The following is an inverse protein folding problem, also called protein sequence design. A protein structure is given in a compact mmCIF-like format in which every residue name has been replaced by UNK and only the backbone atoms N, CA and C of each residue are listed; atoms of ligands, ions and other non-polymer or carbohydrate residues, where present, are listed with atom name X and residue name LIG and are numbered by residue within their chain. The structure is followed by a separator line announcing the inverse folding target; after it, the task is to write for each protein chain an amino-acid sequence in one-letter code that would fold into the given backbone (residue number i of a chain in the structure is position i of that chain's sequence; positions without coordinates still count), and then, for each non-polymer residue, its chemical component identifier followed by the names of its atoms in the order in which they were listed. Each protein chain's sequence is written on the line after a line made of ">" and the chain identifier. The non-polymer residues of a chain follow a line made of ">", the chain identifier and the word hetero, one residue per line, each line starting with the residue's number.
data_IF_214820075047
#
_entry.id   IF_214820075047
#
_cell.length_a   1.000
_cell.length_b   1.000
_cell.length_c   1.000
_cell.angle_alpha   90.00
_cell.angle_beta   90.00
_cell.angle_gamma   90.00
#
_symmetry.space_group_name_H-M   'P 1'
#
loop_
_entity.id
_entity.type
_entity.pdbx_description
1 polymer ?
#
# COMPACT_ATOMS: atom_id res chain seq x y z
N UNK A 1 -19.46 -24.82 80.32
CA UNK A 1 -18.55 -25.41 79.51
C UNK A 1 -19.06 -26.75 78.66
N UNK A 2 -19.23 -26.19 77.66
CA UNK A 2 -20.26 -26.85 76.07
C UNK A 2 -19.87 -25.95 75.11
N UNK A 3 -19.12 -25.67 74.14
CA UNK A 3 -18.54 -26.17 73.14
C UNK A 3 -19.60 -26.25 71.89
N UNK A 4 -19.79 -25.59 70.78
CA UNK A 4 -18.59 -25.42 69.67
C UNK A 4 -19.68 -25.19 68.76
N UNK A 5 -19.02 -23.54 67.44
CA UNK A 5 -18.75 -23.20 66.40
C UNK A 5 -19.82 -23.38 65.97
N UNK A 6 -20.49 -22.10 65.25
CA UNK A 6 -21.20 -21.46 64.31
C UNK A 6 -20.00 -22.14 62.66
N UNK A 7 -21.25 -22.48 61.79
CA UNK A 7 -21.12 -22.61 60.46
C UNK A 7 -21.85 -21.77 59.40
N UNK A 8 -21.89 -20.71 59.09
CA UNK A 8 -22.68 -19.77 58.15
C UNK A 8 -22.41 -20.26 56.48
N UNK A 9 -22.76 -21.25 55.97
CA UNK A 9 -22.82 -21.41 54.64
C UNK A 9 -22.99 -19.93 53.49
N UNK A 10 -22.29 -18.85 53.83
CA UNK A 10 -22.72 -18.00 52.17
C UNK A 10 -22.17 -18.72 51.25
N UNK A 11 -23.41 -18.02 50.32
CA UNK A 11 -23.29 -18.72 49.17
C UNK A 11 -23.37 -17.44 48.45
N UNK A 12 -21.71 -16.98 47.59
CA UNK A 12 -21.27 -15.94 46.93
C UNK A 12 -21.97 -16.02 45.92
N UNK A 13 -22.80 -14.81 45.79
CA UNK A 13 -23.33 -14.67 43.89
C UNK A 13 -21.90 -13.79 43.48
N UNK A 14 -21.46 -14.61 42.13
CA UNK A 14 -21.01 -14.38 40.85
C UNK A 14 -21.17 -13.34 40.25
N UNK A 15 -20.58 -12.11 40.36
CA UNK A 15 -20.97 -10.57 39.69
C UNK A 15 -20.13 -10.97 38.45
N UNK A 16 -21.11 -10.89 37.06
CA UNK A 16 -20.02 -10.85 35.66
C UNK A 16 -19.99 -9.43 35.41
N UNK A 17 -18.99 -9.49 35.69
CA UNK A 17 -17.94 -8.07 35.75
C UNK A 17 -18.29 -7.70 33.68
N UNK A 18 -19.31 -6.85 33.01
CA UNK A 18 -18.48 -6.85 31.70
C UNK A 18 -17.57 -5.76 31.93
N UNK A 19 -16.22 -6.58 31.01
CA UNK A 19 -14.80 -5.54 31.07
C UNK A 19 -15.57 -5.06 29.24
N UNK A 20 -14.93 -3.62 29.19
CA UNK A 20 -15.07 -3.07 27.74
C UNK A 20 -13.68 -3.90 27.48
N UNK A 21 -13.87 -4.68 26.30
CA UNK A 21 -12.99 -4.95 25.76
C UNK A 21 -12.49 -3.54 25.24
N UNK A 22 -11.30 -2.88 25.54
CA UNK A 22 -10.38 -1.98 25.22
C UNK A 22 -10.09 -2.78 23.99
N UNK A 23 -10.36 -2.26 22.87
CA UNK A 23 -9.51 -2.66 21.42
C UNK A 23 -7.72 -2.00 21.34
N UNK A 24 -6.99 -3.06 21.73
CA UNK A 24 -5.78 -2.62 21.85
C UNK A 24 -5.20 -1.96 20.94
N UNK A 25 -5.47 -0.32 20.87
CA UNK A 25 -4.47 0.62 20.52
C UNK A 25 -3.05 0.14 20.65
N UNK A 26 -2.87 -1.06 19.95
CA UNK A 26 -1.28 -1.14 19.51
C UNK A 26 -0.62 -2.18 18.73
N UNK A 27 -1.13 -1.70 17.04
CA UNK A 27 0.08 -2.10 16.41
C UNK A 27 -0.33 -0.95 15.51
N UNK A 28 0.50 0.04 15.82
CA UNK A 28 1.32 0.81 15.03
C UNK A 28 2.78 0.19 14.58
N UNK A 29 2.25 -1.31 13.71
CA UNK A 29 3.24 -1.14 12.54
C UNK A 29 3.29 -0.82 11.37
N UNK A 30 4.04 0.39 11.08
CA UNK A 30 4.49 0.90 10.00
C UNK A 30 5.31 -0.58 8.75
N UNK A 31 4.15 -1.42 8.77
CA UNK A 31 4.15 -2.44 8.06
C UNK A 31 4.22 -2.08 6.43
N UNK A 32 5.40 -1.56 5.66
CA UNK A 32 5.90 -1.64 4.40
C UNK A 32 5.68 -2.79 3.79
N UNK A 33 4.32 -2.72 3.25
CA UNK A 33 3.00 -3.59 2.31
C UNK A 33 4.26 -4.31 1.42
N UNK A 34 5.09 -5.32 1.14
CA UNK A 34 6.55 -5.73 0.83
C UNK A 34 5.73 -7.00 -0.08
N UNK A 35 5.20 -6.62 -1.36
CA UNK A 35 5.21 -7.49 -2.75
C UNK A 35 6.21 -8.82 -2.20
N UNK A 36 5.91 -10.03 -1.51
CA UNK A 36 6.92 -11.15 -1.52
C UNK A 36 7.43 -11.66 -2.38
N UNK A 37 6.67 -11.39 -3.94
CA UNK A 37 7.37 -12.54 -5.02
C UNK A 37 8.64 -11.16 -5.58
N UNK A 38 8.00 -9.87 -5.62
CA UNK A 38 8.66 -9.13 -6.26
C UNK A 38 9.97 -8.14 -5.27
N UNK A 39 10.20 -8.30 -3.81
CA UNK A 39 10.68 -8.00 -3.21
C UNK A 39 10.32 -6.23 -2.65
N UNK A 40 9.26 -5.75 -3.41
CA UNK A 40 9.37 -4.31 -3.66
C UNK A 40 7.50 -3.92 -3.34
N UNK A 41 7.64 -3.18 -2.79
CA UNK A 41 5.73 -2.71 -2.48
C UNK A 41 5.05 -2.06 -3.62
N UNK A 42 5.28 -3.04 -4.53
CA UNK A 42 4.59 -2.66 -6.06
C UNK A 42 3.23 -3.97 -6.35
N UNK A 43 2.41 -3.30 -6.60
CA UNK A 43 1.22 -4.46 -6.89
C UNK A 43 0.66 -4.01 -7.74
N UNK A 44 0.29 -5.11 -8.72
CA UNK A 44 -0.82 -4.73 -9.67
C UNK A 44 -2.04 -4.74 -10.15
N UNK A 45 -2.57 -4.64 -8.59
CA UNK A 45 -3.86 -4.21 -8.10
C UNK A 45 -4.35 -3.46 -7.18
N UNK A 46 -5.22 -2.98 -6.73
CA UNK A 46 -5.36 -1.69 -5.46
C UNK A 46 -5.43 -2.54 -4.44
N UNK A 47 -4.94 -2.32 -3.27
CA UNK A 47 -4.80 -2.06 -1.36
C UNK A 47 -6.36 -1.64 -0.68
N UNK A 48 -6.77 -2.84 -0.62
CA UNK A 48 -8.01 -2.70 -0.40
C UNK A 48 -8.12 -2.71 1.24
N UNK A 49 -7.01 -3.42 1.71
CA UNK A 49 -6.67 -3.85 3.42
C UNK A 49 -6.50 -2.38 4.03
N UNK A 50 -6.04 -1.30 3.94
CA UNK A 50 -5.58 0.09 4.83
C UNK A 50 -5.87 1.18 3.67
N UNK A 51 -6.56 1.99 4.49
CA UNK A 51 -6.71 3.14 3.38
C UNK A 51 -5.80 3.50 3.50
N UNK A 52 -5.43 4.53 2.72
CA UNK A 52 -4.41 5.45 2.14
C UNK A 52 -4.51 6.38 1.31
N UNK A 53 -3.56 7.49 0.81
CA UNK A 53 -3.64 9.02 0.05
C UNK A 53 -3.01 8.42 -1.22
N UNK A 54 -3.35 9.26 -2.22
CA UNK A 54 -2.56 9.35 -3.25
C UNK A 54 -1.84 10.60 -3.30
N UNK A 55 -0.06 10.12 -3.59
CA UNK A 55 0.85 10.82 -3.43
C UNK A 55 1.07 11.68 -5.04
N UNK A 56 0.48 10.78 -5.61
CA UNK A 56 0.73 11.25 -7.45
C UNK A 56 0.91 10.10 -8.41
N UNK A 57 0.72 10.30 -9.58
CA UNK A 57 1.06 9.50 -10.19
C UNK A 57 2.27 9.10 -11.12
N UNK A 58 2.92 7.99 -10.89
CA UNK A 58 4.42 7.42 -11.46
C UNK A 58 4.62 6.78 -12.39
N UNK A 59 5.05 7.13 -13.53
CA UNK A 59 5.89 6.52 -14.93
C UNK A 59 7.26 6.14 -14.94
N UNK A 60 7.56 4.65 -14.92
CA UNK A 60 8.99 3.98 -15.41
C UNK A 60 8.84 3.87 -16.85
N UNK A 61 10.24 3.76 -17.58
CA UNK A 61 10.12 3.28 -18.70
C UNK A 61 11.75 2.84 -18.92
N UNK A 62 11.40 1.40 -19.18
CA UNK A 62 12.93 0.66 -19.41
C UNK A 62 13.09 0.23 -20.64
N UNK A 63 14.06 0.85 -20.93
CA UNK A 63 14.49 0.35 -22.43
C UNK A 63 14.80 -0.83 -22.90
N UNK A 64 15.09 -1.39 -24.03
CA UNK A 64 15.54 -2.76 -24.19
C UNK A 64 16.80 -2.04 -24.67
N UNK A 65 18.11 -3.22 -24.97
CA UNK A 65 19.28 -2.15 -25.24
C UNK A 65 19.61 -2.41 -27.28
N UNK A 66 19.24 -3.60 -27.25
CA UNK A 66 18.90 -3.96 -28.29
C UNK A 66 17.84 -4.62 -29.06
N UNK A 67 17.44 -5.03 -30.43
CA UNK A 67 15.96 -5.77 -30.70
C UNK A 67 15.84 -7.35 -30.61
N UNK A 68 17.04 -7.92 -30.55
CA UNK A 68 18.01 -9.13 -29.49
C UNK A 68 17.52 -9.74 -28.56
N UNK A 69 17.53 -8.30 -27.83
CA UNK A 69 17.44 -8.74 -26.04
C UNK A 69 16.27 -8.83 -25.75
N UNK A 70 16.23 -9.52 -24.53
CA UNK A 70 14.83 -10.18 -23.51
C UNK A 70 14.20 -8.68 -23.42
N UNK A 71 13.03 -9.44 -23.38
CA UNK A 71 11.95 -8.05 -22.82
C UNK A 71 12.57 -7.92 -21.49
N UNK A 72 12.35 -6.39 -21.02
CA UNK A 72 12.77 -6.07 -19.57
C UNK A 72 11.94 -6.77 -18.66
N UNK A 73 12.67 -7.33 -17.32
CA UNK A 73 11.68 -8.18 -16.38
C UNK A 73 11.06 -7.49 -16.05
N UNK A 74 9.60 -7.91 -15.42
CA UNK A 74 8.95 -7.34 -15.00
C UNK A 74 9.27 -7.15 -13.45
N UNK A 75 10.38 -7.66 -12.68
CA UNK A 75 11.12 -7.07 -11.43
C UNK A 75 12.01 -5.79 -11.52
N UNK A 76 12.36 -5.59 -12.82
CA UNK A 76 13.17 -4.52 -12.98
C UNK A 76 12.48 -2.88 -13.31
N UNK A 77 11.11 -3.50 -13.77
CA UNK A 77 9.97 -2.35 -14.02
C UNK A 77 9.44 -2.10 -12.95
N UNK A 78 8.94 -3.34 -11.61
CA UNK A 78 8.56 -2.75 -10.56
C UNK A 78 9.79 -2.09 -9.34
N UNK A 79 10.74 -2.64 -9.64
CA UNK A 79 12.05 -1.69 -9.04
C UNK A 79 11.77 -0.37 -9.67
N UNK A 80 11.83 -0.08 -10.00
CA UNK A 80 12.18 1.42 -11.01
C UNK A 80 10.87 2.13 -11.08
N UNK A 81 9.45 1.69 -10.89
CA UNK A 81 8.67 2.26 -10.15
C UNK A 81 9.18 2.58 -9.13
N UNK A 82 9.26 1.73 -7.69
CA UNK A 82 9.22 1.89 -6.30
C UNK A 82 10.15 2.93 -6.51
N UNK A 83 11.32 2.94 -7.34
CA UNK A 83 12.50 4.28 -7.06
C UNK A 83 12.17 5.35 -7.34
N UNK A 84 10.89 6.03 -8.11
CA UNK A 84 10.22 6.52 -8.06
C UNK A 84 9.38 7.14 -7.40
N UNK A 85 8.20 6.22 -7.06
CA UNK A 85 7.45 6.43 -5.90
C UNK A 85 8.33 7.01 -4.67
N UNK A 86 9.37 5.77 -3.92
CA UNK A 86 10.12 6.40 -2.84
C UNK A 86 10.48 7.81 -2.74
N UNK A 87 11.10 8.20 -3.66
CA UNK A 87 11.60 9.57 -3.67
C UNK A 87 10.59 10.49 -3.76
N UNK A 88 9.19 10.02 -3.67
CA UNK A 88 8.17 10.94 -3.58
C UNK A 88 7.32 10.59 -2.64
N UNK A 89 8.01 9.91 -1.60
CA UNK A 89 7.70 9.48 0.33
C UNK A 89 6.72 8.43 -0.09
N UNK A 90 5.99 7.78 -1.03
CA UNK A 90 5.36 6.50 -1.07
C UNK A 90 5.73 5.63 -0.36
N UNK A 91 4.84 4.85 0.11
CA UNK A 91 4.60 3.74 1.27
C UNK A 91 4.80 2.28 0.28
N UNK A 92 3.82 2.62 -0.59
CA UNK A 92 3.38 1.00 -1.90
C UNK A 92 3.10 2.28 -3.18
N UNK A 93 3.29 1.41 -4.00
CA UNK A 93 2.93 1.55 -5.31
C UNK A 93 1.68 0.51 -5.90
N UNK A 94 0.59 0.98 -6.42
CA UNK A 94 -0.33 0.36 -6.43
C UNK A 94 -0.88 0.21 -8.27
N UNK A 95 -2.09 -0.07 -8.33
CA UNK A 95 -2.59 -0.66 -9.75
C UNK A 95 -1.31 -0.20 -10.82
N UNK A 96 -0.31 -0.97 -10.68
CA UNK A 96 0.81 -0.86 -11.62
C UNK A 96 0.40 -2.01 -13.05
N UNK A 97 0.89 -1.05 -13.87
CA UNK A 97 0.42 -1.41 -15.04
C UNK A 97 1.58 -1.25 -16.15
N UNK A 98 1.80 -2.29 -16.77
CA UNK A 98 2.72 -2.14 -18.02
C UNK A 98 2.44 -2.54 -19.33
N UNK A 99 3.03 -1.55 -20.50
CA UNK A 99 2.76 -1.73 -21.57
C UNK A 99 3.21 -2.73 -22.59
N UNK A 100 2.94 -2.79 -23.46
CA UNK A 100 3.45 -3.88 -24.87
C UNK A 100 4.74 -2.73 -25.38
N UNK A 101 5.77 -3.57 -25.00
CA UNK A 101 6.91 -3.07 -25.83
C UNK A 101 7.09 -2.42 -27.38
N UNK A 102 6.48 -1.18 -27.40
CA UNK A 102 6.13 -0.94 -29.25
C UNK A 102 7.56 -0.50 -29.49
N UNK A 103 7.90 -0.87 -30.82
CA UNK A 103 8.56 -0.37 -31.48
C UNK A 103 8.36 0.41 -32.54
N UNK A 104 8.26 1.99 -31.83
CA UNK A 104 8.25 2.84 -32.94
C UNK A 104 9.18 3.54 -33.96
N UNK A 105 9.46 4.55 -34.61
CA UNK A 105 10.14 5.35 -35.68
C UNK A 105 11.83 5.94 -35.41
N UNK A 106 11.14 6.15 -33.64
CA UNK A 106 12.09 6.67 -32.75
C UNK A 106 12.97 6.22 -31.81
N UNK A 107 12.30 4.82 -31.49
CA UNK A 107 12.28 3.77 -30.49
C UNK A 107 12.56 2.59 -30.15
N UNK A 108 13.81 1.93 -29.81
CA UNK A 108 14.00 0.57 -30.28
C UNK A 108 13.07 -0.66 -29.48
N UNK A 109 12.27 -0.35 -28.93
CA UNK A 109 10.88 -1.07 -28.16
C UNK A 109 11.22 -0.32 -26.67
N UNK A 110 10.42 0.66 -26.33
CA UNK A 110 10.02 1.05 -24.63
C UNK A 110 9.65 0.26 -24.27
N UNK A 111 9.35 0.04 -23.04
CA UNK A 111 8.40 -0.43 -22.28
C UNK A 111 7.92 0.17 -20.94
N UNK A 112 6.80 1.01 -21.27
CA UNK A 112 5.96 1.71 -20.31
C UNK A 112 5.57 1.08 -19.04
N UNK A 113 5.83 1.66 -17.78
CA UNK A 113 4.96 1.65 -16.54
C UNK A 113 4.12 2.77 -16.13
N UNK A 114 3.43 2.26 -15.95
CA UNK A 114 2.59 3.36 -15.03
C UNK A 114 2.07 3.10 -13.58
N UNK A 115 1.72 3.78 -12.67
CA UNK A 115 1.04 3.38 -11.71
C UNK A 115 0.98 4.70 -10.38
N UNK A 116 0.65 4.49 -9.47
CA UNK A 116 -0.01 5.02 -7.99
C UNK A 116 1.33 4.93 -7.28
N UNK A 117 1.50 6.24 -6.54
CA UNK A 117 2.17 5.73 -5.31
C UNK A 117 1.06 6.08 -4.52
N UNK A 118 1.75 5.98 -2.88
CA UNK A 118 0.41 5.80 -2.27
C UNK A 118 0.94 5.70 -0.90
N UNK A 119 0.39 6.27 0.13
CA UNK A 119 0.78 7.03 1.47
C UNK A 119 0.05 6.19 2.85
N UNK A 120 0.10 5.29 3.53
CA UNK A 120 -0.92 5.00 3.98
C UNK A 120 -0.93 5.79 5.29
N UNK A 121 -2.59 5.76 5.47
CA UNK A 121 -2.74 6.62 6.77
C UNK A 121 -2.66 5.99 7.90
N UNK A 122 -2.05 7.10 8.65
CA UNK A 122 -2.11 6.71 10.03
C UNK A 122 -3.13 6.40 11.15
N UNK A 123 -3.34 5.22 12.30
CA UNK A 123 -4.64 5.97 12.97
C UNK A 123 -4.74 6.87 13.53
N UNK A 124 -4.09 7.64 13.82
CA UNK A 124 -4.30 8.89 14.22
C UNK A 124 -5.11 9.78 13.38
N UNK A 125 -4.64 9.61 11.42
CA UNK A 125 -5.42 10.15 10.59
C UNK A 125 -6.71 9.43 10.35
N UNK A 126 -6.94 8.57 10.45
CA UNK A 126 -8.33 7.72 10.25
C UNK A 126 -9.20 7.93 11.73
N UNK A 127 -8.54 8.65 12.74
CA UNK A 127 -9.14 8.74 14.07
C UNK A 127 -10.00 10.19 13.74
N UNK A 128 -9.11 10.76 13.34
CA UNK A 128 -9.12 12.28 12.46
C UNK A 128 -10.47 12.64 11.93
N UNK A 129 -10.83 11.44 11.35
CA UNK A 129 -11.92 11.32 10.04
C UNK A 129 -11.33 11.33 8.77
N UNK A 130 -9.75 11.27 8.68
CA UNK A 130 -9.41 11.03 7.60
C UNK A 130 -9.73 9.79 6.81
N UNK A 131 -10.65 9.90 5.22
CA UNK A 131 -11.14 9.00 4.28
C UNK A 131 -9.51 8.35 3.27
N UNK A 132 -9.63 7.04 3.52
CA UNK A 132 -8.68 6.54 2.03
C UNK A 132 -9.17 6.88 0.67
N UNK A 133 -8.11 7.60 -0.30
CA UNK A 133 -8.51 7.04 -1.55
C UNK A 133 -8.78 6.04 -2.58
N UNK A 134 -9.71 6.29 -3.07
CA UNK A 134 -9.30 4.70 -4.22
C UNK A 134 -8.94 5.05 -4.98
N UNK A 135 -7.51 4.70 -5.63
CA UNK A 135 -6.85 4.85 -6.86
C UNK A 135 -8.06 4.41 -8.16
N UNK A 136 -7.87 5.46 -9.00
CA UNK A 136 -8.72 5.33 -10.13
C UNK A 136 -8.66 3.66 -11.09
N UNK A 137 -9.53 3.32 -11.56
CA UNK A 137 -9.24 1.78 -11.81
C UNK A 137 -8.37 1.79 -13.06
N UNK A 138 -7.88 0.80 -13.20
CA UNK A 138 -7.09 0.54 -15.00
C UNK A 138 -7.79 0.73 -15.89
N UNK A 139 -8.59 0.70 -15.62
CA UNK A 139 -9.61 0.79 -17.06
C UNK A 139 -9.89 2.47 -17.59
N UNK A 140 -9.74 3.27 -16.56
CA UNK A 140 -9.59 4.83 -16.50
C UNK A 140 -8.41 5.79 -16.67
N UNK A 141 -7.29 4.51 -16.84
CA UNK A 141 -6.19 5.02 -17.25
C UNK A 141 -6.44 5.83 -18.38
N UNK A 142 -5.63 7.28 -18.54
CA UNK A 142 -5.32 8.00 -19.48
C UNK A 142 -4.09 8.74 -19.45
N UNK A 143 -3.14 8.96 -20.73
CA UNK A 143 -1.88 9.58 -21.04
C UNK A 143 -1.58 10.25 -19.94
N UNK A 144 -2.85 11.50 -19.62
CA UNK A 144 -3.00 12.70 -19.65
C UNK A 144 -3.25 12.44 -18.00
N UNK A 145 -3.59 11.89 -17.36
CA UNK A 145 -3.10 11.28 -15.73
C UNK A 145 -2.12 11.23 -15.58
N UNK A 146 -1.03 11.09 -16.62
CA UNK A 146 0.57 10.56 -16.15
C UNK A 146 1.51 11.57 -16.86
N UNK A 147 0.66 12.89 -17.14
CA UNK A 147 1.29 14.44 -17.50
C UNK A 147 1.84 14.65 -16.74
N UNK A 148 3.38 14.87 -16.57
CA UNK A 148 3.71 15.55 -15.07
C UNK A 148 4.38 14.46 -13.96
N UNK A 149 3.68 13.04 -14.22
CA UNK A 149 4.11 11.99 -13.46
C UNK A 149 5.87 12.12 -13.19
N UNK A 150 6.02 11.71 -11.58
CA UNK A 150 7.30 11.93 -10.82
C UNK A 150 7.70 13.43 -10.94
N UNK A 151 7.15 14.67 -11.00
CA UNK A 151 7.58 15.79 -10.59
C UNK A 151 7.11 15.83 -9.15
N UNK A 152 8.09 16.41 -8.68
CA UNK A 152 8.42 16.49 -7.44
C UNK A 152 7.55 17.80 -7.06
N UNK A 153 6.47 18.02 -5.82
CA UNK A 153 5.49 19.08 -5.73
C UNK A 153 6.69 20.32 -5.42
N UNK A 154 7.65 20.89 -5.72
CA UNK A 154 8.87 21.70 -4.98
C UNK A 154 9.63 22.43 -5.92
N UNK A 155 10.05 22.27 -7.24
CA UNK A 155 10.90 23.27 -8.26
C UNK A 155 10.03 24.18 -8.89
#
# INVERSE_FOLDING_TARGET
>A
MRSMKLAILTTAGVLLSVQPVAVSAAENADFVVVNEEMGVPVFPYDITDKPYKIVGPVKAGVRKATIFSKEPSQKKIYNELWERGEKMGADAIVNATYGDSHISAMSWGKTNALAFAVKFLTAEEIAAGEQGETAPAPTEYNEDMFKGANKVRGE
#
